data_IF_451034776912
#
_entry.id   IF_451034776912
#
_cell.length_a   1.000
_cell.length_b   1.000
_cell.length_c   1.000
_cell.angle_alpha   90.00
_cell.angle_beta   90.00
_cell.angle_gamma   90.00
#
_symmetry.space_group_name_H-M   'P 1'
#
loop_
_entity.id
_entity.type
_entity.pdbx_description
1 polymer ?
#
# COMPACT_ATOMS: atom_id res chain seq x y z
N UNK A 1 12.50 -3.30 6.38
CA UNK A 1 11.79 -4.57 6.89
C UNK A 1 12.96 -6.12 7.47
N UNK A 2 12.92 -6.55 8.53
CA UNK A 2 13.83 -7.04 8.38
C UNK A 2 13.67 -9.07 7.66
N UNK A 3 14.59 -9.40 7.94
CA UNK A 3 14.59 -10.80 7.09
C UNK A 3 13.37 -11.79 7.49
N UNK A 4 13.37 -12.15 8.71
CA UNK A 4 12.48 -12.56 9.40
C UNK A 4 10.88 -12.26 9.17
N UNK A 5 10.28 -10.60 9.35
CA UNK A 5 9.42 -10.42 8.61
C UNK A 5 8.89 -10.47 7.12
N UNK A 6 10.30 -10.06 6.71
CA UNK A 6 10.57 -10.67 5.17
C UNK A 6 9.60 -11.79 4.70
N UNK A 7 10.19 -12.61 5.37
CA UNK A 7 10.33 -14.24 4.81
C UNK A 7 8.76 -14.50 5.36
N UNK A 8 8.27 -13.88 6.59
CA UNK A 8 7.09 -14.32 7.15
C UNK A 8 5.95 -13.85 5.84
N UNK A 9 6.16 -12.59 5.22
CA UNK A 9 5.26 -11.86 4.74
C UNK A 9 5.17 -12.92 3.12
N UNK A 10 6.47 -13.00 2.26
CA UNK A 10 6.48 -13.52 1.44
C UNK A 10 6.09 -15.05 1.40
N UNK A 11 5.84 -15.69 2.23
CA UNK A 11 5.42 -16.70 2.72
C UNK A 11 3.62 -16.65 2.64
N UNK A 12 3.23 -15.69 3.38
CA UNK A 12 1.75 -15.24 3.12
C UNK A 12 1.05 -14.49 1.89
N UNK A 13 1.90 -14.06 0.79
CA UNK A 13 1.85 -13.87 -0.48
C UNK A 13 1.85 -15.01 -1.51
N UNK A 14 3.04 -15.73 -1.45
CA UNK A 14 3.42 -16.50 -2.84
C UNK A 14 1.84 -17.09 -2.86
N UNK A 15 1.39 -17.67 -2.31
CA UNK A 15 -0.04 -18.71 -2.73
C UNK A 15 -1.12 -17.49 -3.47
N UNK A 16 -0.82 -16.22 -3.59
CA UNK A 16 -2.29 -15.51 -3.89
C UNK A 16 -1.39 -14.95 -4.97
N UNK A 17 -0.16 -15.45 -5.83
CA UNK A 17 -0.03 -14.98 -6.56
C UNK A 17 -0.19 -15.57 -8.06
N UNK A 18 -0.19 -14.81 -9.41
CA UNK A 18 -0.40 -15.39 -10.53
C UNK A 18 0.56 -15.92 -11.20
N UNK A 19 0.04 -17.06 -12.35
CA UNK A 19 1.45 -17.41 -12.74
C UNK A 19 2.66 -16.17 -13.65
N UNK A 20 3.37 -16.26 -13.23
CA UNK A 20 4.52 -15.16 -13.70
C UNK A 20 4.61 -13.82 -12.88
N UNK A 21 3.42 -13.87 -11.56
CA UNK A 21 3.56 -12.57 -10.91
C UNK A 21 4.52 -12.67 -9.89
N UNK A 22 5.58 -11.52 -9.97
CA UNK A 22 6.66 -11.65 -9.19
C UNK A 22 6.70 -10.66 -8.14
N UNK A 23 7.22 -10.86 -7.13
CA UNK A 23 7.10 -9.93 -5.69
C UNK A 23 8.62 -8.81 -5.88
N UNK A 24 8.29 -7.63 -6.10
CA UNK A 24 9.54 -6.51 -6.17
C UNK A 24 9.74 -5.85 -4.75
N UNK A 25 8.86 -5.48 -3.93
CA UNK A 25 8.90 -4.62 -3.01
C UNK A 25 8.61 -5.12 -1.65
N UNK A 26 9.18 -5.33 -0.39
CA UNK A 26 8.25 -5.50 0.38
C UNK A 26 8.37 -4.45 1.54
N UNK A 27 7.88 -3.90 2.38
CA UNK A 27 8.17 -3.01 3.61
C UNK A 27 6.84 -2.88 4.31
N UNK A 28 7.27 -2.33 5.50
CA UNK A 28 6.35 -1.73 6.98
C UNK A 28 6.22 -0.36 6.22
N UNK A 29 4.64 -0.02 6.33
CA UNK A 29 3.96 1.32 5.58
C UNK A 29 2.64 1.39 7.10
N UNK A 30 2.36 2.76 7.45
CA UNK A 30 1.26 3.07 7.82
C UNK A 30 0.42 3.64 6.53
N UNK A 31 -0.45 3.28 6.76
CA UNK A 31 -2.32 3.49 5.67
C UNK A 31 -3.09 4.34 6.89
N UNK A 32 -3.40 5.50 5.95
CA UNK A 32 -4.86 6.26 6.06
C UNK A 32 -5.84 6.36 4.75
N UNK A 33 -6.56 6.38 5.11
CA UNK A 33 -7.81 7.19 3.92
C UNK A 33 -7.48 8.35 3.56
N UNK A 34 -7.52 8.97 2.53
CA UNK A 34 -7.87 10.32 2.25
C UNK A 34 -8.65 10.40 1.03
N UNK A 35 -9.68 11.52 1.27
CA UNK A 35 -10.29 11.65 0.42
C UNK A 35 -9.91 13.02 -0.46
N UNK A 36 -10.07 12.16 -1.80
CA UNK A 36 -9.91 13.55 -3.24
C UNK A 36 -10.67 13.99 -3.39
N UNK A 37 -11.89 14.10 -2.88
CA UNK A 37 -13.28 14.37 -2.77
C UNK A 37 -13.01 16.17 -3.83
N UNK A 38 -12.52 16.85 -3.49
CA UNK A 38 -12.49 17.91 -4.49
C UNK A 38 -12.40 18.42 -5.79
N UNK A 39 -11.69 17.21 -6.18
CA UNK A 39 -11.60 17.08 -7.47
C UNK A 39 -12.62 16.03 -8.25
N UNK A 40 -13.37 15.32 -7.31
CA UNK A 40 -13.76 14.24 -8.00
C UNK A 40 -15.02 13.78 -7.46
N UNK A 41 -15.81 13.05 -7.80
CA UNK A 41 -17.25 12.34 -7.06
C UNK A 41 -16.72 11.50 -6.54
N UNK A 42 -17.01 11.14 -5.10
CA UNK A 42 -16.86 10.10 -4.18
C UNK A 42 -17.47 9.12 -4.24
N UNK A 43 -17.57 8.35 -3.33
CA UNK A 43 -18.28 6.96 -3.17
C UNK A 43 -18.11 5.38 -4.07
N UNK A 44 -17.29 5.68 -4.12
CA UNK A 44 -17.16 4.52 -5.02
C UNK A 44 -15.15 4.10 -4.83
N UNK A 45 -14.93 4.95 -4.35
CA UNK A 45 -13.33 5.43 -4.37
C UNK A 45 -12.97 3.64 -3.49
N UNK A 46 -13.42 4.05 -2.83
CA UNK A 46 -12.91 2.84 -1.73
C UNK A 46 -13.10 1.42 -2.00
N UNK A 47 -14.59 0.89 -2.61
CA UNK A 47 -14.35 -0.15 -3.11
C UNK A 47 -13.33 -0.23 -4.37
N UNK A 48 -13.41 0.40 -5.30
CA UNK A 48 -12.34 0.20 -6.79
C UNK A 48 -10.92 0.25 -5.66
N UNK A 49 -10.59 0.69 -4.92
CA UNK A 49 -9.07 0.48 -4.31
C UNK A 49 -8.94 -0.80 -3.78
N UNK A 50 -10.22 -1.16 -2.70
CA UNK A 50 -10.24 -2.02 -1.99
C UNK A 50 -11.13 -3.28 -2.74
N UNK A 51 -11.64 -3.23 -3.69
CA UNK A 51 -12.35 -4.91 -3.68
C UNK A 51 -13.21 -4.68 -3.22
N UNK A 52 -14.12 -3.80 -2.98
CA UNK A 52 -14.87 -3.30 -2.47
C UNK A 52 -14.93 -3.93 -0.83
N UNK A 53 -13.79 -4.49 -0.23
CA UNK A 53 -13.62 -4.50 1.23
C UNK A 53 -13.07 -3.24 2.04
N UNK A 54 -13.15 -2.34 1.49
CA UNK A 54 -12.25 -1.33 2.28
C UNK A 54 -13.32 -0.97 3.48
N UNK A 55 -12.72 -1.02 4.89
CA UNK A 55 -12.98 -0.17 5.88
C UNK A 55 -12.52 0.99 6.23
N UNK A 56 -13.12 1.60 7.28
CA UNK A 56 -11.95 2.70 7.64
C UNK A 56 -11.24 2.58 8.30
N UNK A 57 -10.39 2.99 8.22
CA UNK A 57 -8.83 2.40 8.85
C UNK A 57 -8.34 3.64 9.70
N UNK A 58 -9.25 3.61 11.01
CA UNK A 58 -8.77 4.76 12.01
C UNK A 58 -7.72 4.90 12.04
N UNK A 59 -6.81 4.86 12.41
CA UNK A 59 -5.57 5.84 12.84
C UNK A 59 -4.15 4.84 11.85
N UNK A 60 -3.23 5.57 11.49
CA UNK A 60 -2.09 5.16 11.01
C UNK A 60 -1.63 3.35 12.21
N UNK A 61 -2.16 2.26 11.39
CA UNK A 61 -1.83 1.10 11.62
C UNK A 61 -0.70 0.91 11.09
N UNK A 62 0.44 -0.28 11.78
CA UNK A 62 1.70 -0.65 11.40
C UNK A 62 1.10 -1.87 10.08
N UNK A 63 1.28 -2.04 8.57
CA UNK A 63 0.55 -2.51 7.79
C UNK A 63 1.77 -3.14 6.98
N UNK A 64 2.05 -4.22 6.56
CA UNK A 64 2.82 -4.86 5.39
C UNK A 64 2.34 -4.55 4.23
N UNK A 65 3.33 -4.27 3.18
CA UNK A 65 2.93 -3.98 1.93
C UNK A 65 4.21 -4.83 0.83
N UNK A 66 3.47 -5.75 0.08
CA UNK A 66 4.28 -6.49 -0.47
C UNK A 66 3.67 -5.64 -1.99
N UNK A 67 4.10 -5.32 -3.01
CA UNK A 67 4.20 -4.58 -4.03
C UNK A 67 5.25 -6.00 -5.20
N UNK A 68 4.11 -6.02 -6.22
CA UNK A 68 4.10 -7.38 -7.43
C UNK A 68 4.80 -6.61 -8.75
N UNK A 69 4.66 -6.99 -9.56
CA UNK A 69 4.75 -6.34 -10.46
C UNK A 69 3.62 -6.54 -11.78
N UNK A 70 2.58 -6.40 -10.79
CA UNK A 70 0.98 -6.53 -11.67
C UNK A 70 0.22 -5.58 -10.10
N UNK A 71 0.57 -6.04 -8.34
CA UNK A 71 -0.49 -5.54 -7.67
C UNK A 71 0.25 -5.12 -6.49
N UNK A 72 -0.58 -4.59 -5.82
CA UNK A 72 0.16 -4.12 -4.46
C UNK A 72 -1.03 -5.06 -3.51
N UNK A 73 -0.22 -5.88 -2.37
CA UNK A 73 -1.25 -6.61 -1.29
C UNK A 73 -1.05 -5.91 -0.21
N UNK A 74 -1.69 -5.67 0.75
CA UNK A 74 -1.45 -5.08 2.59
C UNK A 74 -1.85 -5.89 3.40
N UNK A 75 -1.37 -6.27 4.14
CA UNK A 75 -1.65 -7.11 5.25
C UNK A 75 -1.43 -6.32 6.85
N UNK A 76 -2.38 -6.60 7.40
CA UNK A 76 -2.78 -5.64 8.81
C UNK A 76 -1.22 -6.89 9.50
N UNK A 77 -0.09 -6.36 10.40
CA UNK A 77 0.22 -7.22 11.00
C UNK A 77 -0.17 -7.59 12.49
N UNK A 78 0.50 -8.61 13.14
CA UNK A 78 0.23 -8.90 13.97
C UNK A 78 1.53 -8.20 15.01
N UNK A 79 0.59 -7.48 16.47
CA UNK A 79 1.40 -6.34 17.10
C UNK A 79 2.16 -7.50 18.03
N UNK A 80 2.03 -8.36 18.33
CA UNK A 80 3.10 -9.22 19.10
C UNK A 80 4.21 -10.26 18.28
N UNK A 81 3.62 -10.95 17.62
CA UNK A 81 4.31 -11.77 16.84
C UNK A 81 4.90 -11.17 15.62
N UNK A 82 4.32 -9.95 15.09
CA UNK A 82 4.93 -9.30 13.49
C UNK A 82 4.63 -10.07 12.67
N UNK A 83 3.39 -11.12 12.30
CA UNK A 83 3.33 -11.85 11.46
C UNK A 83 1.85 -11.47 10.97
N UNK A 84 2.01 -11.21 9.47
CA UNK A 84 0.59 -10.95 8.67
C UNK A 84 -0.28 -11.89 9.08
N UNK A 85 -1.35 -10.89 9.32
CA UNK A 85 -2.55 -12.21 10.22
C UNK A 85 -3.70 -11.96 9.20
N UNK A 86 -3.92 -10.86 8.75
CA UNK A 86 -5.24 -10.14 7.50
C UNK A 86 -4.83 -9.79 6.29
N UNK A 87 -5.18 -9.97 5.76
CA UNK A 87 -4.91 -9.44 4.61
C UNK A 87 -6.49 -9.06 3.75
N UNK A 88 -6.08 -7.36 4.11
CA UNK A 88 -6.67 -6.11 4.37
C UNK A 88 -7.45 -5.78 2.97
N UNK A 89 -6.25 -5.41 1.62
CA UNK A 89 -6.47 -5.32 0.04
C UNK A 89 -5.50 -5.76 -0.96
N UNK A 90 -6.09 -5.66 -1.95
CA UNK A 90 -5.21 -5.91 -2.88
C UNK A 90 -5.79 -4.45 -4.09
N UNK A 91 -4.67 -4.26 -4.15
CA UNK A 91 -4.74 -2.56 -5.39
C UNK A 91 -3.80 -3.12 -6.77
N UNK A 92 -4.38 -2.86 -8.11
CA UNK A 92 -3.69 -3.50 -8.66
C UNK A 92 -3.42 -2.11 -9.56
N UNK A 93 -1.90 -2.47 -10.20
CA UNK A 93 -1.02 -1.50 -10.23
C UNK A 93 -1.56 -0.48 -11.56
N UNK A 94 -2.14 -1.24 -12.53
CA UNK A 94 -3.03 -0.83 -13.83
C UNK A 94 -3.82 0.44 -13.63
N UNK A 95 -3.24 1.99 -14.09
CA UNK A 95 -4.24 3.16 -13.93
C UNK A 95 -4.09 3.72 -11.99
N UNK A 96 -3.11 3.19 -11.21
CA UNK A 96 -2.47 3.47 -10.22
C UNK A 96 -1.38 4.83 -10.43
N UNK A 97 -1.89 5.65 -9.83
CA UNK A 97 -0.49 6.70 -9.91
C UNK A 97 -0.31 7.18 -8.09
N UNK A 98 0.46 7.95 -8.08
CA UNK A 98 1.21 8.25 -6.85
C UNK A 98 1.47 9.88 -6.75
N UNK A 99 1.25 10.61 -5.74
CA UNK A 99 1.36 11.81 -5.40
C UNK A 99 3.20 12.16 -5.50
N UNK A 100 3.33 13.71 -5.44
CA UNK A 100 4.84 13.59 -5.19
C UNK A 100 5.40 13.09 -3.32
N UNK A 101 6.74 12.52 -3.36
CA UNK A 101 6.35 12.23 -2.15
C UNK A 101 6.91 13.69 -1.34
N UNK A 102 6.45 13.52 -0.01
CA UNK A 102 6.19 14.34 1.12
C UNK A 102 7.85 13.64 2.34
N UNK A 103 8.17 14.48 2.30
CA UNK A 103 9.57 13.84 3.48
C UNK A 103 9.05 15.13 4.82
N UNK A 104 8.99 13.82 5.93
CA UNK A 104 8.89 15.05 7.11
C UNK A 104 10.31 14.30 8.22
N UNK A 105 10.53 14.78 9.24
CA UNK A 105 11.46 14.15 9.74
C UNK A 105 11.65 12.63 10.40
N UNK A 106 10.41 11.90 11.16
CA UNK A 106 10.36 10.48 11.41
C UNK A 106 9.47 9.73 10.37
N UNK A 107 9.29 10.47 9.31
CA UNK A 107 8.75 9.54 7.98
C UNK A 107 8.37 10.60 6.60
N UNK A 108 7.66 9.75 5.69
CA UNK A 108 7.85 10.25 4.09
C UNK A 108 6.63 9.39 3.76
N UNK A 109 5.74 10.36 2.65
CA UNK A 109 4.35 10.09 2.44
C UNK A 109 4.33 10.26 1.03
N UNK A 110 3.24 9.62 0.06
CA UNK A 110 2.68 10.17 -0.91
C UNK A 110 1.49 9.10 -0.85
N UNK A 111 0.83 9.85 -1.24
CA UNK A 111 -1.11 9.46 -1.72
C UNK A 111 -0.92 8.47 -2.43
N UNK A 112 -1.95 7.10 -3.37
CA UNK A 112 -2.25 6.45 -4.59
C UNK A 112 -3.56 6.84 -4.52
N UNK A 113 -3.29 7.01 -6.02
CA UNK A 113 -5.24 7.19 -6.29
C UNK A 113 -5.39 6.40 -7.81
N UNK A 114 -6.58 6.35 -8.31
CA UNK A 114 -6.85 6.12 -9.21
C UNK A 114 -7.68 7.00 -10.21
N UNK A 115 -7.48 7.54 -11.44
CA UNK A 115 -8.71 8.17 -12.27
C UNK A 115 -10.08 8.35 -11.73
N UNK A 116 -10.73 7.12 -11.52
CA UNK A 116 -12.26 6.61 -10.71
C UNK A 116 -11.96 6.57 -10.06
N UNK A 117 -11.19 6.98 -8.86
CA UNK A 117 -11.26 7.06 -7.80
C UNK A 117 -11.78 7.94 -6.51
N UNK A 118 -12.74 8.23 -5.73
CA UNK A 118 -13.15 9.23 -4.85
C UNK A 118 -12.10 9.51 -3.60
N UNK A 119 -11.85 8.48 -3.22
CA UNK A 119 -10.71 7.66 -2.26
C UNK A 119 -9.32 7.93 -2.88
N UNK A 120 -8.05 8.58 -1.66
CA UNK A 120 -7.03 7.22 -2.13
C UNK A 120 -6.47 7.45 -0.85
N UNK A 121 -4.89 6.67 -0.92
CA UNK A 121 -4.59 6.06 0.11
C UNK A 121 -3.04 6.34 0.57
N UNK A 122 -3.10 6.60 1.51
CA UNK A 122 -1.72 7.57 1.89
C UNK A 122 -1.24 6.73 2.55
N UNK A 123 -0.11 6.22 1.96
CA UNK A 123 1.25 5.36 2.48
C UNK A 123 2.55 6.18 3.09
N UNK A 124 2.36 5.78 4.37
CA UNK A 124 3.39 6.24 5.75
C UNK A 124 4.59 5.80 5.55
N UNK A 125 5.79 5.71 5.51
CA UNK A 125 6.75 5.10 5.60
C UNK A 125 7.26 5.41 6.51
N UNK A 126 7.65 4.77 7.09
CA UNK A 126 8.93 5.31 8.42
C UNK A 126 10.45 5.32 7.91
N UNK A 127 11.27 6.11 8.70
CA UNK A 127 12.78 6.42 7.77
C UNK A 127 13.46 5.23 7.88
N UNK A 128 13.29 3.45 8.59
CA UNK A 128 14.24 2.31 8.01
C UNK A 128 13.32 2.15 6.73
N UNK A 129 11.98 2.57 6.26
CA UNK A 129 12.19 1.79 4.79
C UNK A 129 12.39 2.86 3.66
N UNK A 130 12.80 3.50 3.49
CA UNK A 130 12.96 5.19 2.84
C UNK A 130 13.67 4.14 1.93
N UNK A 131 14.50 3.03 1.93
CA UNK A 131 14.88 2.67 0.66
C UNK A 131 13.20 1.70 -0.53
N UNK A 132 12.67 1.18 0.39
CA UNK A 132 11.35 0.53 -0.16
C UNK A 132 10.52 1.40 -0.58
N UNK A 133 10.89 2.04 -0.35
CA UNK A 133 9.86 3.90 -0.19
C UNK A 133 10.19 4.10 -1.92
N UNK A 134 11.63 4.40 -1.84
CA UNK A 134 11.84 4.79 -3.27
C UNK A 134 11.82 3.62 -4.37
N UNK A 135 11.77 2.98 -4.38
CA UNK A 135 11.82 1.31 -4.74
C UNK A 135 9.74 1.27 -5.39
N UNK A 136 9.12 1.84 -4.30
CA UNK A 136 8.04 1.91 -4.99
C UNK A 136 7.50 3.14 -5.77
N UNK A 137 7.89 4.22 -4.86
CA UNK A 137 8.06 5.58 -6.46
C UNK A 137 8.67 5.47 -7.30
N UNK A 138 9.38 4.57 -7.71
CA UNK A 138 9.68 4.72 -8.84
C UNK A 138 8.87 3.52 -10.05
N UNK A 139 8.40 2.60 -9.26
CA UNK A 139 7.58 2.15 -9.81
C UNK A 139 5.84 2.42 -10.28
N UNK A 140 5.49 3.37 -9.87
CA UNK A 140 4.66 4.24 -9.73
C UNK A 140 4.15 5.41 -10.93
N UNK A 141 3.77 5.90 -11.74
CA UNK A 141 3.77 6.94 -12.38
C UNK A 141 3.08 8.05 -10.95
N UNK A 142 3.60 9.16 -11.57
CA UNK A 142 3.34 10.34 -10.65
C UNK A 142 1.47 10.95 -11.07
N UNK A 143 0.97 11.42 -10.67
CA UNK A 143 -0.64 11.84 -10.53
C UNK A 143 0.03 12.95 -11.77
N UNK A 144 -1.23 13.40 -12.57
CA UNK A 144 -1.21 14.57 -13.44
C UNK A 144 -1.71 15.48 -12.97
#
# INVERSE_FOLDING_TARGET
MNGRRRRALLATVTPMLEPGERVEVTCVVGLNTVSVRRTAAFGVASAVLSGGAMAVIPTPVPMYLAMTDRRLFVFRADPVFAKPVEHTMTIARDGLFRSAIKERILNSSFVLSSPNSEHALKLIFPLISRRERNLVAAALPLAP
#
